data_IF_504466841103
#
_entry.id   IF_504466841103
#
_cell.length_a   1.000
_cell.length_b   1.000
_cell.length_c   1.000
_cell.angle_alpha   90.00
_cell.angle_beta   90.00
_cell.angle_gamma   90.00
#
_symmetry.space_group_name_H-M   'P 1'
#
loop_
_entity.id
_entity.type
_entity.pdbx_description
1 polymer ?
#
# COMPACT_ATOMS: atom_id res chain seq x y z
N UNK A 1 12.04 -5.54 25.22
CA UNK A 1 12.69 -4.76 24.38
C UNK A 1 11.59 -4.97 23.29
N UNK A 2 10.72 -3.08 22.75
CA UNK A 2 10.21 -3.21 21.83
C UNK A 2 11.07 -3.57 20.44
N UNK A 3 10.01 -4.43 19.64
CA UNK A 3 10.42 -4.95 18.35
C UNK A 3 10.38 -3.92 17.65
N UNK A 4 11.11 -3.40 16.90
CA UNK A 4 11.45 -2.35 15.43
C UNK A 4 11.38 -2.80 14.65
N UNK A 5 11.43 -3.98 14.59
CA UNK A 5 10.88 -4.83 12.81
C UNK A 5 9.27 -4.68 13.08
N UNK A 6 9.32 -4.59 11.34
CA UNK A 6 7.58 -5.13 10.81
C UNK A 6 8.13 -5.86 9.08
N UNK A 7 7.60 -6.85 9.30
CA UNK A 7 7.92 -7.96 7.88
C UNK A 7 9.13 -8.37 8.00
N UNK A 8 9.98 -8.30 9.05
CA UNK A 8 11.16 -8.53 8.62
C UNK A 8 12.35 -7.62 8.61
N UNK A 9 11.46 -6.34 8.28
CA UNK A 9 12.39 -5.56 8.25
C UNK A 9 12.30 -4.14 9.24
N UNK A 10 13.33 -3.54 9.24
CA UNK A 10 13.57 -2.60 10.30
C UNK A 10 12.77 -1.66 10.24
N UNK A 11 11.94 -0.86 11.30
CA UNK A 11 10.86 0.33 10.94
C UNK A 11 11.54 1.36 11.11
N UNK A 12 11.23 2.30 10.33
CA UNK A 12 11.97 4.10 10.44
C UNK A 12 10.95 4.76 10.56
N UNK A 13 10.39 5.79 12.01
CA UNK A 13 9.46 6.17 12.42
C UNK A 13 9.82 7.91 12.19
N UNK A 14 9.02 8.56 11.56
CA UNK A 14 9.03 9.79 11.90
C UNK A 14 8.40 10.64 12.60
N UNK A 15 9.07 11.44 13.93
CA UNK A 15 8.57 12.50 14.70
C UNK A 15 7.19 13.15 14.24
N UNK A 16 7.17 13.62 12.99
CA UNK A 16 6.12 14.50 12.11
C UNK A 16 4.82 13.54 11.75
N UNK A 17 5.34 12.52 11.16
CA UNK A 17 4.41 12.27 10.77
C UNK A 17 4.35 12.86 9.11
N UNK A 18 4.04 11.72 8.34
CA UNK A 18 3.71 12.02 6.39
C UNK A 18 2.47 12.35 5.99
N UNK A 19 2.11 13.08 5.53
CA UNK A 19 0.75 13.25 5.22
C UNK A 19 0.49 12.64 3.53
N UNK A 20 1.56 13.23 2.84
CA UNK A 20 1.31 12.92 1.73
C UNK A 20 2.90 12.10 0.88
N UNK A 21 2.54 11.35 -0.17
CA UNK A 21 3.57 10.02 -1.11
C UNK A 21 4.73 11.55 -0.67
N UNK A 22 4.85 12.29 -1.20
CA UNK A 22 5.87 13.80 -1.55
C UNK A 22 6.23 13.57 0.17
N UNK A 23 5.83 13.79 1.22
CA UNK A 23 5.76 14.20 2.80
C UNK A 23 7.05 12.73 2.85
N UNK A 24 6.72 12.05 2.30
CA UNK A 24 7.29 10.72 2.94
C UNK A 24 8.16 10.54 2.32
N UNK A 25 8.19 10.51 0.93
CA UNK A 25 9.50 10.56 -0.11
C UNK A 25 10.98 11.60 0.68
N UNK A 26 10.26 12.88 1.18
CA UNK A 26 11.11 13.91 0.97
C UNK A 26 11.68 13.33 3.19
N UNK A 27 11.30 12.60 3.35
CA UNK A 27 11.58 12.19 4.69
C UNK A 27 12.94 11.10 4.60
N UNK A 28 12.57 10.58 3.77
CA UNK A 28 13.11 9.01 3.49
C UNK A 28 14.48 9.26 2.22
N UNK A 29 14.19 10.42 1.71
CA UNK A 29 15.88 10.97 0.85
C UNK A 29 15.54 10.42 -0.56
N UNK A 30 13.96 9.80 -0.64
CA UNK A 30 14.11 8.80 -2.25
C UNK A 30 13.05 9.80 -2.93
N UNK A 31 12.96 9.42 -4.43
CA UNK A 31 11.82 9.59 -5.06
C UNK A 31 10.58 9.57 -4.71
N UNK A 32 9.41 10.29 -5.35
CA UNK A 32 7.98 10.22 -4.87
C UNK A 32 7.77 8.35 -5.45
N UNK A 33 7.87 8.14 -6.67
CA UNK A 33 7.10 7.18 -6.85
C UNK A 33 7.94 5.80 -6.22
N UNK A 34 9.00 6.07 -5.56
CA UNK A 34 9.72 4.47 -5.00
C UNK A 34 8.60 4.53 -3.50
N UNK A 35 7.78 5.48 -3.17
CA UNK A 35 6.32 5.38 -2.05
C UNK A 35 5.02 4.34 -2.16
N UNK A 36 5.19 3.66 -1.53
CA UNK A 36 3.85 2.71 -1.74
C UNK A 36 2.60 3.24 -1.18
N UNK A 37 1.77 3.21 -1.52
CA UNK A 37 0.68 3.68 -1.07
C UNK A 37 -0.32 2.56 -0.87
N UNK A 38 -0.92 2.09 0.32
CA UNK A 38 -1.57 0.77 0.08
C UNK A 38 -3.17 0.84 0.79
N UNK A 39 -3.39 1.20 -0.72
CA UNK A 39 -5.20 1.66 -0.72
C UNK A 39 -5.87 0.55 -0.71
N UNK A 40 -7.45 0.49 -0.22
CA UNK A 40 -8.40 -0.70 -0.05
C UNK A 40 -9.44 0.45 -0.54
N UNK A 41 -10.36 -0.60 -1.17
CA UNK A 41 -11.35 -0.06 -2.14
C UNK A 41 -12.47 -1.48 -1.61
N UNK A 42 -13.54 -0.95 -1.83
CA UNK A 42 -14.61 -2.11 -1.66
C UNK A 42 -15.41 -2.42 -3.05
N UNK A 43 -15.39 -3.62 -2.91
CA UNK A 43 -15.93 -4.39 -4.30
C UNK A 43 -17.54 -3.73 -4.25
N UNK A 44 -18.18 -4.45 -5.36
CA UNK A 44 -19.32 -4.35 -5.16
C UNK A 44 -19.69 -5.33 -4.22
N UNK A 45 -19.34 -6.28 -4.57
CA UNK A 45 -19.76 -7.80 -3.06
C UNK A 45 -19.40 -7.34 -2.09
N UNK A 46 -19.06 -5.99 -1.87
CA UNK A 46 -18.51 -5.93 0.03
C UNK A 46 -17.28 -6.33 0.06
N UNK A 47 -16.75 -6.99 -0.29
CA UNK A 47 -15.09 -7.45 -0.06
C UNK A 47 -14.26 -6.13 -0.61
N UNK A 48 -12.85 -6.19 0.65
CA UNK A 48 -12.09 -5.21 0.43
C UNK A 48 -11.55 -5.67 -0.80
N UNK A 49 -10.85 -4.94 -1.51
CA UNK A 49 -9.42 -4.85 -2.22
C UNK A 49 -8.52 -3.99 -2.18
N UNK A 50 -7.38 -4.54 -1.90
CA UNK A 50 -6.03 -4.01 -1.65
C UNK A 50 -5.49 -3.23 -3.41
N UNK A 51 -5.40 -2.20 -2.82
CA UNK A 51 -5.29 -1.94 -4.47
C UNK A 51 -3.03 -1.07 -3.62
N UNK A 52 -1.83 -1.70 -4.02
CA UNK A 52 -0.44 -1.29 -3.70
C UNK A 52 -0.07 -0.27 -4.98
N UNK A 53 -0.25 0.44 -5.16
CA UNK A 53 0.46 1.95 -6.09
C UNK A 53 1.57 2.53 -5.69
N UNK A 54 2.32 3.32 -6.61
CA UNK A 54 3.40 3.94 -6.38
C UNK A 54 2.78 5.11 -6.30
N UNK A 55 3.90 6.03 -5.49
CA UNK A 55 3.65 7.23 -4.84
C UNK A 55 3.42 8.43 -6.02
N UNK A 56 3.90 8.38 -7.38
CA UNK A 56 3.45 8.85 -8.24
C UNK A 56 2.38 8.80 -8.88
N UNK A 57 1.67 7.78 -8.80
CA UNK A 57 0.81 7.57 -9.62
C UNK A 57 -0.70 7.84 -9.14
N UNK A 58 -1.62 7.97 -9.97
CA UNK A 58 -3.10 7.64 -9.26
C UNK A 58 -3.95 6.59 -9.76
N UNK A 59 -4.12 6.05 -8.86
CA UNK A 59 -4.92 4.46 -9.44
C UNK A 59 -6.30 5.10 -10.67
N UNK A 60 -6.04 4.33 -11.06
CA UNK A 60 -7.12 4.08 -12.52
C UNK A 60 -8.35 3.13 -11.93
N UNK A 61 -9.49 3.69 -10.95
CA UNK A 61 -10.47 2.84 -11.18
C UNK A 61 -11.22 2.07 -12.23
N UNK A 62 -11.30 2.66 -13.18
CA UNK A 62 -11.79 1.89 -14.33
C UNK A 62 -11.10 0.82 -14.75
N UNK A 63 -9.60 0.62 -14.45
CA UNK A 63 -8.48 -0.37 -15.02
C UNK A 63 -8.38 -1.27 -13.78
N UNK A 64 -8.83 -0.99 -12.66
CA UNK A 64 -8.97 -1.97 -11.44
C UNK A 64 -10.12 -2.72 -11.88
N UNK A 65 -11.72 -2.18 -11.94
CA UNK A 65 -12.71 -2.61 -12.00
C UNK A 65 -12.79 -4.10 -13.23
N UNK A 66 -11.79 -3.42 -14.48
CA UNK A 66 -11.87 -4.37 -15.82
C UNK A 66 -11.22 -5.94 -15.20
N UNK A 67 -9.84 -5.34 -13.98
CA UNK A 67 -9.03 -6.37 -13.45
C UNK A 67 -9.58 -7.22 -12.46
N UNK A 68 -10.35 -6.84 -11.85
CA UNK A 68 -11.55 -7.85 -10.95
C UNK A 68 -12.81 -8.49 -11.38
N UNK A 69 -13.23 -7.47 -12.20
CA UNK A 69 -14.71 -8.13 -12.85
C UNK A 69 -15.87 -7.60 -12.42
N UNK A 70 -15.66 -6.39 -11.31
CA UNK A 70 -17.37 -5.99 -10.76
C UNK A 70 -16.28 -4.58 -10.28
N UNK A 71 -17.26 -3.51 -10.07
CA UNK A 71 -17.20 -2.30 -9.69
C UNK A 71 -16.44 -2.08 -8.72
N UNK A 72 -15.73 -0.86 -8.03
CA UNK A 72 -15.67 -0.62 -6.63
C UNK A 72 -15.74 0.16 -6.29
N UNK A 73 -15.66 1.09 -5.11
CA UNK A 73 -15.95 1.99 -4.26
C UNK A 73 -15.30 2.49 -3.50
N UNK A 74 -15.08 3.63 -3.04
CA UNK A 74 -14.36 4.03 -1.85
C UNK A 74 -15.11 3.44 -0.31
N UNK A 75 -13.86 2.97 0.40
CA UNK A 75 -14.19 2.11 1.19
C UNK A 75 -13.62 3.44 2.47
N UNK A 76 -15.13 3.10 3.35
CA UNK A 76 -14.75 4.51 5.10
C UNK A 76 -13.65 3.70 6.00
N UNK A 77 -13.13 4.35 7.02
CA UNK A 77 -12.08 4.21 8.24
C UNK A 77 -12.91 2.88 8.24
N UNK A 78 -14.28 3.26 8.65
CA UNK A 78 -14.23 1.58 9.53
C UNK A 78 -14.59 0.39 8.84
N UNK A 79 -14.84 0.35 7.23
CA UNK A 79 -14.40 -0.85 7.03
C UNK A 79 -12.87 -0.92 6.33
N UNK A 80 -12.07 0.00 6.53
CA UNK A 80 -10.87 -0.35 6.56
C UNK A 80 -10.49 -1.09 7.73
N UNK A 81 -10.73 -0.38 8.58
CA UNK A 81 -10.19 -0.90 9.81
C UNK A 81 -10.30 -2.21 10.28
N UNK A 82 -11.75 -2.67 9.88
CA UNK A 82 -12.62 -3.80 10.32
C UNK A 82 -11.82 -4.91 9.13
N UNK A 83 -11.35 -4.25 8.05
CA UNK A 83 -11.36 -5.53 6.64
C UNK A 83 -9.42 -5.64 7.11
N UNK A 84 -8.88 -4.65 7.44
CA UNK A 84 -6.98 -4.75 7.50
C UNK A 84 -7.02 -4.84 8.78
N UNK A 85 -7.71 -4.29 9.98
CA UNK A 85 -6.97 -3.81 11.49
C UNK A 85 -6.13 -2.82 11.55
N UNK A 86 -5.99 -2.29 10.45
CA UNK A 86 -5.31 -1.35 10.20
C UNK A 86 -6.04 0.36 10.15
N UNK A 87 -5.35 1.67 10.60
CA UNK A 87 -6.17 2.86 9.97
C UNK A 87 -5.93 3.09 8.82
N UNK A 88 -6.46 4.05 7.79
CA UNK A 88 -6.29 4.59 6.45
C UNK A 88 -5.16 5.74 6.76
N UNK A 89 -4.13 5.72 5.96
CA UNK A 89 -2.94 5.73 6.22
C UNK A 89 -1.55 5.00 6.79
N UNK A 90 -2.12 4.31 7.64
CA UNK A 90 -1.01 2.76 7.96
C UNK A 90 -1.41 1.49 7.87
N UNK A 91 -2.36 1.70 6.93
CA UNK A 91 -2.62 0.28 6.14
C UNK A 91 -1.29 0.01 5.30
N UNK A 92 -0.62 -1.48 6.12
CA UNK A 92 0.93 -1.99 5.58
C UNK A 92 0.54 -3.16 3.77
N UNK A 93 1.48 -3.18 2.88
CA UNK A 93 1.05 -4.13 1.98
C UNK A 93 0.90 -5.65 2.34
N UNK A 94 1.05 -5.90 3.58
CA UNK A 94 0.89 -7.16 4.22
C UNK A 94 0.52 -7.26 5.61
N UNK A 95 0.72 -8.45 6.12
CA UNK A 95 0.46 -8.64 7.34
C UNK A 95 -1.38 -8.53 8.04
N UNK A 96 -2.30 -8.59 7.21
CA UNK A 96 -3.45 -8.80 7.49
C UNK A 96 -3.97 -9.74 8.28
N UNK A 97 -5.33 -9.70 9.16
CA UNK A 97 -5.50 -10.43 10.13
C UNK A 97 -5.94 -11.79 9.27
N UNK A 98 -7.04 -11.24 7.69
CA UNK A 98 -7.25 -11.92 6.80
C UNK A 98 -6.65 -12.44 5.77
N UNK A 99 -6.43 -12.84 4.31
CA UNK A 99 -6.18 -12.57 3.57
C UNK A 99 -6.88 -11.82 2.57
N UNK A 100 -6.51 -10.76 1.74
CA UNK A 100 -7.17 -9.39 0.80
C UNK A 100 -6.73 -9.10 -0.65
N UNK A 101 -7.39 -10.03 -1.13
CA UNK A 101 -6.71 -9.74 -2.99
C UNK A 101 -6.26 -8.63 -2.97
N UNK A 102 -4.95 -8.29 -3.60
CA UNK A 102 -4.27 -7.47 -4.11
C UNK A 102 -4.24 -7.09 -5.56
N UNK A 103 -3.70 -6.14 -5.84
CA UNK A 103 -3.06 -5.76 -7.36
C UNK A 103 -1.65 -4.99 -6.46
N UNK A 104 -0.97 -5.24 -7.73
CA UNK A 104 -0.06 -3.89 -7.37
C UNK A 104 0.49 -4.00 -8.85
N UNK A 105 0.73 -2.13 -8.30
CA UNK A 105 1.37 -1.42 -9.24
C UNK A 105 2.65 -1.89 -10.02
N UNK A 106 2.64 -2.13 -11.64
CA UNK A 106 3.59 -2.49 -12.50
C UNK A 106 4.69 -2.06 -12.17
N UNK A 107 4.51 -0.44 -11.89
CA UNK A 107 5.51 0.65 -11.85
C UNK A 107 6.54 0.47 -10.86
N UNK A 108 6.11 0.32 -9.27
CA UNK A 108 6.90 -0.38 -8.38
C UNK A 108 7.96 -1.30 -8.51
N UNK A 109 8.36 -1.82 -9.30
CA UNK A 109 9.26 -2.97 -9.77
C UNK A 109 10.16 -2.65 -10.93
N UNK A 110 9.96 -1.04 -10.96
CA UNK A 110 11.42 -0.43 -11.80
C UNK A 110 12.12 0.29 -10.87
N UNK A 111 11.53 0.25 -9.50
CA UNK A 111 13.07 0.59 -8.12
C UNK A 111 13.99 -0.35 -7.89
N UNK A 112 14.34 -0.53 -7.14
CA UNK A 112 15.89 -1.24 -6.69
C UNK A 112 15.01 -1.29 -4.76
N UNK A 113 14.08 -0.21 -4.56
CA UNK A 113 13.93 -0.28 -3.23
C UNK A 113 12.51 0.71 -3.09
N UNK A 114 11.64 0.14 -2.13
CA UNK A 114 10.21 0.67 -2.01
C UNK A 114 10.15 1.11 -1.01
N UNK A 115 9.25 1.72 -0.07
CA UNK A 115 9.26 2.43 1.18
C UNK A 115 7.87 2.33 1.09
N UNK A 116 7.03 1.33 2.09
CA UNK A 116 5.87 1.12 2.50
C UNK A 116 5.35 1.32 4.22
N UNK A 117 4.14 1.77 4.59
CA UNK A 117 3.68 1.63 5.80
C UNK A 117 4.01 0.29 6.53
N UNK A 118 4.47 0.72 7.65
CA UNK A 118 4.15 -0.42 8.76
C UNK A 118 3.40 -0.45 10.17
N UNK A 119 2.40 -0.20 9.18
CA UNK A 119 1.24 -0.65 10.88
C UNK A 119 0.42 0.75 11.09
N UNK A 120 1.43 1.88 10.89
CA UNK A 120 1.11 3.59 11.56
C UNK A 120 1.10 4.32 10.22
N UNK A 121 0.75 5.63 10.57
CA UNK A 121 1.10 6.49 9.36
C UNK A 121 2.79 7.03 9.63
N UNK A 122 3.20 6.70 10.64
CA UNK A 122 4.61 7.66 11.02
C UNK A 122 5.79 6.41 10.28
N UNK A 123 4.87 5.17 10.63
CA UNK A 123 5.83 3.91 10.74
C UNK A 123 6.33 4.05 9.24
N UNK A 124 7.33 2.88 8.57
CA UNK A 124 7.58 2.91 7.16
C UNK A 124 9.01 1.60 6.92
N UNK A 125 9.03 1.01 6.35
CA UNK A 125 9.68 -0.19 5.90
C UNK A 125 10.20 0.08 4.40
N UNK A 126 11.40 -0.38 4.27
CA UNK A 126 12.28 -0.22 3.13
C UNK A 126 12.18 -1.88 2.88
N UNK A 127 11.90 -2.02 1.42
CA UNK A 127 11.87 -3.06 1.34
C UNK A 127 12.09 -3.48 -0.77
N UNK A 128 12.67 -4.07 -1.00
CA UNK A 128 12.86 -4.62 -2.50
C UNK A 128 11.27 -5.12 -3.52
N UNK A 129 11.13 -4.59 -4.17
CA UNK A 129 9.57 -4.63 -4.72
C UNK A 129 9.57 -6.32 -5.27
N UNK A 130 10.55 -7.13 -5.21
CA UNK A 130 9.79 -8.55 -5.08
C UNK A 130 9.63 -9.12 -4.27
N UNK A 131 10.34 -8.58 -2.93
CA UNK A 131 9.58 -9.20 -1.66
C UNK A 131 8.17 -8.29 -1.26
N UNK A 132 8.28 -7.15 -1.99
CA UNK A 132 6.79 -7.23 -1.66
C UNK A 132 5.53 -7.41 -2.26
N UNK A 133 6.05 -8.05 -3.38
CA UNK A 133 4.92 -8.87 -4.14
C UNK A 133 4.68 -10.49 -3.94
N UNK A 134 6.35 -10.84 -2.91
CA UNK A 134 6.07 -12.09 -2.24
C UNK A 134 5.06 -11.89 -1.52
N UNK A 135 5.44 -10.60 -0.17
CA UNK A 135 4.68 -10.63 0.97
C UNK A 135 3.33 -10.14 0.75
N UNK A 136 2.85 -9.40 0.03
CA UNK A 136 1.34 -8.61 -0.51
C UNK A 136 0.87 -10.21 -1.34
N UNK A 137 1.47 -11.04 -2.09
CA UNK A 137 0.40 -11.74 -3.13
C UNK A 137 -0.35 -10.98 -3.81
N UNK A 138 0.36 -9.67 -4.13
CA UNK A 138 -0.44 -8.99 -5.38
C UNK A 138 -0.17 -9.31 -6.37
N UNK A 139 -1.46 -9.09 -7.48
CA UNK A 139 -1.03 -9.00 -8.95
C UNK A 139 -0.34 -8.00 -9.69
N UNK A 140 1.00 -8.31 -10.15
CA UNK A 140 0.99 -7.36 -10.83
C UNK A 140 -0.01 -6.74 -12.16
N UNK A 141 -0.26 -5.39 -12.36
CA UNK A 141 -0.67 -4.90 -13.34
C UNK A 141 -0.44 -3.37 -13.98
N UNK A 142 -1.09 -2.80 -14.37
CA UNK A 142 -1.20 -1.68 -14.62
C UNK A 142 -2.99 -0.82 -14.31
N UNK A 143 -2.25 -0.36 -12.74
CA UNK A 143 -3.22 0.43 -12.20
C UNK A 143 -3.15 1.93 -11.93
N UNK A 144 -2.71 2.32 -12.85
CA UNK A 144 -2.38 4.12 -12.92
C UNK A 144 -3.14 4.46 -14.29
N UNK A 145 -3.33 5.50 -13.64
CA UNK A 145 -4.16 6.67 -14.16
C UNK A 145 -2.97 7.15 -15.36
N UNK A 146 -2.80 7.69 -16.70
CA UNK A 146 -2.02 7.58 -18.24
C UNK A 146 -2.26 8.94 -18.64
#
# INVERSE_FOLDING_TARGET
MPDDTFLGHRVQTFPAGTRTAQDAAAAVGCEVGQIVKSLIFRTASGEPLLVIASGANRVDEGKVEALIGEPIGKADADFVRAATGFAIGGVPPAGHPRPIRALLDEDLLAFDIVWAAAGTPRDVIALEPAELERLSGGEVADVAQR
#
